data_IF_182651274104
#
_entry.id   IF_182651274104
#
_cell.length_a   1.000
_cell.length_b   1.000
_cell.length_c   1.000
_cell.angle_alpha   90.00
_cell.angle_beta   90.00
_cell.angle_gamma   90.00
#
_symmetry.space_group_name_H-M   'P 1'
#
loop_
_entity.id
_entity.type
_entity.pdbx_description
1 polymer ?
#
# COMPACT_ATOMS: atom_id res chain seq x y z
N UNK A 1 -9.41 -4.04 -32.99
CA UNK A 1 -8.55 -3.62 -31.79
C UNK A 1 -7.24 -4.26 -31.71
N UNK A 2 -7.07 -5.56 -31.08
CA UNK A 2 -5.82 -6.42 -30.90
C UNK A 2 -5.16 -6.58 -32.06
N UNK A 3 -5.49 -6.73 -33.82
CA UNK A 3 -4.45 -6.52 -34.43
C UNK A 3 -3.75 -5.40 -34.70
N UNK A 4 -4.24 -4.57 -34.70
CA UNK A 4 -3.86 -2.76 -34.48
C UNK A 4 -2.86 -2.54 -33.73
N UNK A 5 -2.25 -3.22 -32.52
CA UNK A 5 -1.73 -3.29 -31.69
C UNK A 5 -0.59 -3.64 -31.85
N UNK A 6 -0.63 -4.52 -32.13
CA UNK A 6 0.65 -5.88 -32.70
C UNK A 6 0.42 -6.67 -31.78
N UNK A 7 -0.65 -6.97 -30.69
CA UNK A 7 -0.90 -7.83 -29.48
C UNK A 7 -1.23 -9.43 -30.21
N UNK A 8 -0.92 -10.04 -31.29
CA UNK A 8 -1.86 -10.68 -31.81
C UNK A 8 -0.32 -12.00 -31.40
N UNK A 9 0.92 -11.45 -31.55
CA UNK A 9 2.15 -11.89 -31.26
C UNK A 9 2.23 -11.88 -29.59
N UNK A 10 1.56 -11.26 -28.72
CA UNK A 10 1.68 -11.09 -27.60
C UNK A 10 0.69 -11.80 -26.93
N UNK A 11 0.10 -12.85 -27.35
CA UNK A 11 -1.02 -13.64 -26.76
C UNK A 11 -1.73 -13.28 -24.91
N UNK A 12 -0.14 -13.45 -24.51
CA UNK A 12 -0.49 -14.10 -23.25
C UNK A 12 -0.69 -12.27 -22.34
N UNK A 13 0.06 -11.36 -23.34
CA UNK A 13 -0.25 -9.82 -22.57
C UNK A 13 -1.19 -9.06 -22.76
N UNK A 14 -1.46 -9.28 -24.05
CA UNK A 14 -3.09 -9.32 -24.60
C UNK A 14 -4.13 -9.74 -23.47
N UNK A 15 -3.96 -10.92 -22.96
CA UNK A 15 -5.07 -11.84 -21.81
C UNK A 15 -4.77 -10.77 -20.56
N UNK A 16 -3.83 -10.57 -20.03
CA UNK A 16 -3.18 -10.01 -18.53
C UNK A 16 -3.91 -8.21 -18.73
N UNK A 17 -3.48 -7.80 -20.06
CA UNK A 17 -3.70 -6.19 -20.03
C UNK A 17 -5.14 -6.16 -20.07
N UNK A 18 -6.07 -6.81 -21.14
CA UNK A 18 -7.61 -6.60 -21.14
C UNK A 18 -8.56 -7.67 -21.10
N UNK A 19 -8.16 -9.10 -20.94
CA UNK A 19 -9.40 -9.77 -20.57
C UNK A 19 -9.60 -9.75 -19.34
N UNK A 20 -11.41 -10.22 -19.53
CA UNK A 20 -12.69 -10.12 -18.85
C UNK A 20 -11.89 -10.78 -17.70
N UNK A 21 -11.46 -12.63 -18.30
CA UNK A 21 -11.06 -13.49 -16.77
C UNK A 21 -10.30 -13.97 -17.42
N UNK A 22 -9.02 -12.87 -16.78
CA UNK A 22 -7.33 -13.18 -17.11
C UNK A 22 -6.79 -14.34 -15.99
N UNK A 23 -7.73 -14.29 -14.78
CA UNK A 23 -7.67 -15.81 -13.79
C UNK A 23 -7.90 -16.98 -13.98
N UNK A 24 -8.53 -16.96 -15.17
CA UNK A 24 -8.90 -18.46 -16.05
C UNK A 24 -8.02 -19.47 -16.92
N UNK A 25 -6.58 -18.23 -17.69
CA UNK A 25 -5.72 -18.48 -18.39
C UNK A 25 -4.49 -18.42 -17.29
N UNK A 26 -4.15 -17.57 -16.41
CA UNK A 26 -3.21 -17.01 -15.63
C UNK A 26 -3.64 -16.72 -14.14
N UNK A 27 -3.83 -17.92 -13.50
CA UNK A 27 -4.64 -18.16 -12.46
C UNK A 27 -3.47 -16.90 -10.84
N UNK A 28 -2.29 -17.06 -11.87
CA UNK A 28 -1.66 -15.93 -10.75
C UNK A 28 -1.47 -14.59 -10.96
N UNK A 29 -1.77 -14.10 -11.70
CA UNK A 29 -1.83 -12.89 -12.31
C UNK A 29 -2.77 -12.16 -11.69
N UNK A 30 -2.79 -11.69 -10.48
CA UNK A 30 -3.37 -11.41 -9.17
C UNK A 30 -2.54 -10.65 -8.02
N UNK A 31 -2.78 -9.77 -6.95
CA UNK A 31 -2.15 -9.25 -6.50
C UNK A 31 -3.05 -9.04 -4.96
N UNK A 32 -2.67 -10.22 -3.99
CA UNK A 32 -2.60 -10.43 -2.54
C UNK A 32 -2.12 -9.38 -1.82
N UNK A 33 -2.92 -8.49 -0.60
CA UNK A 33 -2.83 -7.78 -0.11
C UNK A 33 -3.20 -8.19 1.07
N UNK A 34 -2.17 -8.53 2.85
CA UNK A 34 -2.74 -8.75 3.65
C UNK A 34 -2.10 -8.30 5.02
N UNK A 35 -3.32 -7.53 6.15
CA UNK A 35 -2.25 -7.30 7.31
C UNK A 35 -2.34 -8.06 8.47
N UNK A 36 -0.65 -7.98 8.47
CA UNK A 36 0.09 -9.10 9.93
C UNK A 36 0.45 -8.90 10.80
N UNK A 37 -0.37 -9.49 11.87
CA UNK A 37 0.07 -8.92 13.10
C UNK A 37 1.44 -9.91 13.39
N UNK A 38 1.87 -10.90 12.71
CA UNK A 38 3.08 -11.19 13.18
C UNK A 38 3.60 -11.72 11.38
N UNK A 39 4.92 -12.94 11.52
CA UNK A 39 5.16 -12.94 10.32
C UNK A 39 4.21 -14.60 9.85
N UNK A 40 3.15 -15.09 10.80
CA UNK A 40 2.65 -16.02 10.81
C UNK A 40 1.35 -15.86 11.27
N UNK A 41 0.84 -15.14 11.63
CA UNK A 41 -0.50 -14.44 12.00
C UNK A 41 -1.16 -13.08 11.11
N UNK A 42 -1.79 -13.84 10.43
CA UNK A 42 -2.32 -13.20 9.62
C UNK A 42 -4.44 -12.11 9.95
N UNK A 43 -4.31 -11.15 9.93
CA UNK A 43 -5.75 -10.46 10.39
C UNK A 43 -6.72 -10.55 9.48
N UNK A 44 -6.13 -9.96 8.02
CA UNK A 44 -7.38 -10.48 6.74
C UNK A 44 -6.41 -10.02 5.80
N UNK A 45 -7.10 -10.64 5.17
CA UNK A 45 -6.66 -10.84 3.42
C UNK A 45 -7.71 -10.37 2.63
N UNK A 46 -7.64 -9.79 0.85
CA UNK A 46 -7.99 -9.37 -0.27
C UNK A 46 -6.99 -9.94 -1.09
N UNK A 47 -7.74 -10.57 -2.04
CA UNK A 47 -7.23 -10.91 -3.45
C UNK A 47 -8.10 -10.31 -4.12
N UNK A 48 -7.18 -9.49 -5.32
CA UNK A 48 -7.28 -8.19 -6.18
C UNK A 48 -7.12 -9.37 -7.38
N UNK A 49 -8.19 -9.39 -8.31
CA UNK A 49 -8.21 -10.04 -9.75
C UNK A 49 -8.85 -9.60 -10.62
N UNK A 50 -8.85 -9.67 -11.98
CA UNK A 50 -9.21 -8.95 -13.41
C UNK A 50 -7.77 -8.56 -13.66
N UNK A 51 -8.23 -7.49 -15.30
CA UNK A 51 -6.85 -6.97 -15.72
C UNK A 51 -5.85 -6.53 -15.23
N UNK A 52 -4.85 -6.12 -15.61
CA UNK A 52 -3.59 -5.38 -14.74
C UNK A 52 -4.17 -4.04 -14.74
N UNK A 53 -4.96 -3.33 -15.65
CA UNK A 53 -4.77 -1.76 -14.96
C UNK A 53 -6.39 -1.94 -14.06
N UNK A 54 -7.56 -2.90 -14.17
CA UNK A 54 -8.05 -2.99 -12.90
C UNK A 54 -7.92 -3.28 -11.51
N UNK A 55 -6.22 -3.69 -12.20
CA UNK A 55 -5.52 -4.45 -10.69
C UNK A 55 -4.85 -3.65 -10.09
N UNK A 56 -4.35 -2.48 -10.98
CA UNK A 56 -3.52 -1.57 -10.40
C UNK A 56 -4.50 -0.53 -9.29
N UNK A 57 -5.38 0.20 -10.12
CA UNK A 57 -6.28 0.51 -9.53
C UNK A 57 -7.05 0.06 -8.38
N UNK A 58 -7.49 -0.79 -8.36
CA UNK A 58 -8.21 -1.54 -7.03
C UNK A 58 -7.01 -1.36 -5.99
N UNK A 59 -5.60 -2.07 -6.35
CA UNK A 59 -4.58 -2.11 -5.48
C UNK A 59 -4.36 -1.02 -4.57
N UNK A 60 -4.32 0.33 -5.25
CA UNK A 60 -3.91 1.31 -4.70
C UNK A 60 -5.27 1.83 -3.99
N UNK A 61 -6.35 1.82 -4.26
CA UNK A 61 -7.83 2.28 -3.69
C UNK A 61 -7.67 1.38 -2.31
N UNK A 62 -7.80 0.24 -2.78
CA UNK A 62 -7.96 -0.48 -0.77
C UNK A 62 -6.70 -0.27 -0.19
N UNK A 63 -5.42 -0.27 -0.79
CA UNK A 63 -4.66 -0.03 0.11
C UNK A 63 -4.75 1.41 0.71
N UNK A 64 -5.02 2.12 0.08
CA UNK A 64 -5.01 3.73 0.71
C UNK A 64 -6.85 3.60 1.74
N UNK A 65 -7.77 3.19 1.51
CA UNK A 65 -9.04 2.66 1.92
C UNK A 65 -8.99 1.79 3.13
N UNK A 66 -8.71 1.06 3.37
CA UNK A 66 -8.62 -0.13 4.12
C UNK A 66 -7.39 -0.56 4.95
N UNK A 67 -6.38 -0.31 4.45
CA UNK A 67 -4.82 -0.69 4.86
C UNK A 67 -4.27 0.55 6.02
N UNK A 68 -4.28 1.45 5.15
CA UNK A 68 -2.74 2.05 5.26
C UNK A 68 -3.86 3.35 6.11
N UNK A 69 -3.05 3.83 6.86
CA UNK A 69 -3.34 4.69 8.32
C UNK A 69 -2.95 5.88 7.67
N UNK A 70 -4.02 6.92 7.78
CA UNK A 70 -3.61 8.20 7.71
C UNK A 70 -3.25 8.92 8.78
N UNK A 71 -2.60 10.04 8.73
CA UNK A 71 -2.43 10.90 9.87
C UNK A 71 -2.81 12.06 9.61
N UNK A 72 -3.21 12.92 10.33
CA UNK A 72 -3.75 14.76 10.50
C UNK A 72 -2.57 15.52 10.70
N UNK A 73 -1.76 16.22 9.49
CA UNK A 73 -0.55 16.86 9.47
C UNK A 73 -1.65 18.68 10.01
N UNK A 74 -0.63 19.55 9.89
CA UNK A 74 -1.07 20.98 9.40
C UNK A 74 -0.18 21.84 9.38
N UNK A 75 -0.34 22.24 7.69
CA UNK A 75 0.28 23.12 7.07
C UNK A 75 0.04 24.72 7.31
N UNK A 76 0.42 25.21 8.31
CA UNK A 76 0.05 26.63 8.24
C UNK A 76 -1.45 26.16 9.03
N UNK A 77 -2.42 26.75 8.56
CA UNK A 77 -3.76 26.87 9.46
C UNK A 77 -4.67 25.50 8.34
N UNK A 78 -4.16 24.90 7.17
CA UNK A 78 -4.54 24.12 6.32
C UNK A 78 -4.40 22.67 7.06
N UNK A 79 -5.23 21.84 7.49
CA UNK A 79 -5.32 20.23 7.76
C UNK A 79 -5.23 20.13 6.08
N UNK A 80 -4.06 18.78 6.72
CA UNK A 80 -3.60 17.76 6.07
C UNK A 80 -3.39 16.30 6.18
N UNK A 81 -4.54 15.70 5.29
CA UNK A 81 -4.20 14.11 5.68
C UNK A 81 -3.01 13.41 4.90
N UNK A 82 -2.06 12.99 5.21
CA UNK A 82 -0.90 12.25 4.99
C UNK A 82 -1.02 10.76 5.13
N UNK A 83 -0.84 10.07 4.19
CA UNK A 83 -0.70 8.74 4.21
C UNK A 83 0.70 8.35 4.87
N UNK A 84 0.34 7.29 5.78
CA UNK A 84 2.29 6.45 6.12
C UNK A 84 3.14 6.48 5.32
N UNK A 85 2.82 5.99 3.85
CA UNK A 85 3.12 5.51 3.25
C UNK A 85 3.27 7.01 2.12
N UNK A 86 4.19 7.24 1.08
CA UNK A 86 3.84 8.05 0.01
C UNK A 86 3.02 7.50 -0.63
N UNK A 87 2.21 7.95 -1.59
CA UNK A 87 0.89 7.24 -2.17
C UNK A 87 1.92 7.42 -3.89
N UNK A 88 2.65 8.09 -4.04
CA UNK A 88 3.15 7.73 -5.08
C UNK A 88 4.40 6.75 -5.78
N UNK A 89 5.03 6.74 -4.43
CA UNK A 89 6.12 5.41 -4.08
C UNK A 89 5.59 4.15 -3.80
N UNK A 90 3.97 3.99 -3.40
CA UNK A 90 3.74 2.70 -3.46
C UNK A 90 3.16 2.18 -5.01
N UNK A 91 2.66 3.48 -6.06
CA UNK A 91 2.16 3.45 -6.92
C UNK A 91 3.40 2.69 -7.76
N UNK A 92 4.38 3.29 -8.08
CA UNK A 92 5.90 3.02 -8.69
C UNK A 92 5.92 1.55 -8.32
N UNK A 93 6.40 1.48 -7.05
CA UNK A 93 6.28 0.23 -6.40
C UNK A 93 5.38 -1.23 -6.87
N UNK A 94 4.48 -0.58 -6.77
CA UNK A 94 3.43 -1.74 -7.44
C UNK A 94 3.38 -1.79 -9.15
N UNK A 95 3.58 -0.83 -10.20
CA UNK A 95 3.87 -0.69 -11.13
C UNK A 95 5.13 -1.27 -11.89
N UNK A 96 6.17 -1.51 -10.95
CA UNK A 96 7.60 -2.03 -11.39
C UNK A 96 7.10 -3.72 -10.67
N UNK A 97 6.42 -3.68 -9.88
CA UNK A 97 6.20 -5.36 -9.20
C UNK A 97 5.48 -5.71 -10.54
N UNK A 98 4.65 -5.32 -11.21
CA UNK A 98 3.97 -5.59 -12.04
C UNK A 98 4.40 -5.94 -13.70
N UNK A 99 5.48 -5.04 -13.69
CA UNK A 99 5.82 -5.15 -15.17
C UNK A 99 7.43 -6.01 -14.78
N UNK A 100 8.01 -6.20 -13.95
CA UNK A 100 9.20 -7.03 -13.50
C UNK A 100 8.58 -8.39 -13.34
N UNK A 101 7.70 -8.64 -12.62
CA UNK A 101 7.65 -10.01 -12.23
C UNK A 101 7.70 -11.02 -13.54
N UNK A 102 8.02 -12.41 -12.98
CA UNK A 102 7.71 -13.80 -14.22
C UNK A 102 6.21 -14.08 -13.70
N UNK A 103 5.31 -14.20 -15.12
CA UNK A 103 3.80 -13.98 -15.12
C UNK A 103 3.50 -15.60 -15.18
N UNK A 104 5.00 -17.01 -15.17
CA UNK A 104 4.66 -18.05 -15.69
C UNK A 104 5.05 -18.99 -14.26
N UNK A 105 5.20 -18.11 -13.45
CA UNK A 105 5.49 -18.99 -11.94
C UNK A 105 4.33 -19.24 -10.81
N UNK A 106 4.13 -19.95 -9.90
CA UNK A 106 3.25 -20.12 -8.79
C UNK A 106 2.55 -18.92 -7.76
N UNK A 107 3.32 -17.98 -8.06
CA UNK A 107 3.55 -16.91 -7.25
C UNK A 107 2.41 -16.15 -7.45
N UNK A 108 1.77 -15.28 -6.77
CA UNK A 108 1.25 -13.64 -7.00
C UNK A 108 1.93 -12.70 -6.59
N UNK A 109 1.99 -11.35 -7.20
CA UNK A 109 2.36 -9.86 -5.88
C UNK A 109 1.82 -9.93 -4.95
N UNK A 110 2.14 -9.93 -3.83
CA UNK A 110 1.99 -9.72 -2.39
C UNK A 110 2.50 -8.69 -1.24
N UNK A 111 1.69 -8.28 -1.14
CA UNK A 111 1.92 -6.60 0.15
C UNK A 111 1.37 -7.41 0.97
N UNK A 112 1.98 -7.25 1.90
CA UNK A 112 2.09 -7.31 3.40
C UNK A 112 2.22 -6.45 4.07
N UNK A 113 1.63 -6.34 5.05
CA UNK A 113 1.70 -4.90 5.85
C UNK A 113 1.74 -4.96 7.36
N UNK A 114 2.23 -4.64 8.02
CA UNK A 114 2.43 -4.46 9.41
C UNK A 114 2.36 -3.43 10.37
N UNK A 115 2.22 -3.02 11.39
CA UNK A 115 2.45 -2.34 12.60
C UNK A 115 3.89 -1.42 12.01
N UNK A 116 4.41 -1.76 11.89
CA UNK A 116 6.34 -0.85 11.38
C UNK A 116 6.42 -1.16 10.22
N UNK A 117 6.30 -1.48 8.88
CA UNK A 117 6.44 -2.10 7.23
C UNK A 117 5.41 -2.24 6.51
N UNK A 118 5.78 -2.13 5.24
CA UNK A 118 5.10 -2.44 4.27
C UNK A 118 6.34 -3.24 3.72
N UNK A 119 5.59 -4.66 3.09
CA UNK A 119 6.21 -5.28 2.20
C UNK A 119 5.76 -5.84 1.00
N UNK A 120 6.29 -5.39 0.38
CA UNK A 120 5.90 -5.38 -1.67
C UNK A 120 6.77 -6.36 -2.06
N UNK A 121 6.07 -8.02 -2.35
CA UNK A 121 7.04 -8.86 -3.33
C UNK A 121 6.34 -9.66 -3.99
N UNK A 122 7.55 -9.88 -5.36
CA UNK A 122 6.76 -10.41 -6.44
C UNK A 122 8.38 -11.61 -6.82
N UNK A 123 8.12 -12.74 -7.35
CA UNK A 123 8.85 -13.42 -8.19
C UNK A 123 9.61 -12.37 -9.54
N UNK A 124 10.95 -12.31 -9.67
CA UNK A 124 11.33 -11.72 -10.34
C UNK A 124 12.55 -12.48 -11.03
N UNK A 125 13.23 -11.95 -12.28
CA UNK A 125 14.31 -12.05 -12.68
C UNK A 125 15.44 -11.06 -12.68
N UNK A 126 16.53 -11.09 -11.50
CA UNK A 126 17.22 -9.87 -12.12
C UNK A 126 18.35 -10.06 -13.06
N UNK A 127 18.02 -9.47 -14.11
CA UNK A 127 18.62 -9.93 -15.14
C UNK A 127 19.79 -8.71 -15.78
N UNK A 128 21.17 -9.50 -15.47
CA UNK A 128 22.41 -7.83 -15.73
C UNK A 128 22.26 -6.68 -14.40
N UNK A 129 21.58 -7.07 -13.43
CA UNK A 129 21.60 -5.64 -12.38
C UNK A 129 21.50 -7.04 -11.28
N UNK A 130 21.99 -6.39 -9.86
CA UNK A 130 22.16 -6.47 -8.70
C UNK A 130 21.33 -5.72 -8.05
N UNK A 131 20.84 -6.45 -6.69
CA UNK A 131 20.08 -5.61 -5.78
C UNK A 131 20.59 -3.81 -5.45
N UNK A 132 21.85 -3.89 -5.78
CA UNK A 132 22.59 -2.84 -5.09
C UNK A 132 22.78 -1.75 -6.12
N UNK A 133 22.23 -2.22 -7.63
CA UNK A 133 21.95 -1.17 -8.42
C UNK A 133 20.52 -1.08 -8.59
N UNK A 134 19.25 -1.24 -7.79
CA UNK A 134 18.01 -1.02 -7.83
C UNK A 134 17.90 0.33 -6.94
N UNK A 135 19.26 0.98 -5.84
CA UNK A 135 19.54 1.72 -5.02
C UNK A 135 19.78 2.96 -6.59
N UNK A 136 20.35 2.65 -6.94
CA UNK A 136 21.22 3.81 -8.15
C UNK A 136 20.79 4.03 -9.12
N UNK A 137 20.80 4.89 -9.77
CA UNK A 137 20.54 5.02 -10.97
C UNK A 137 21.06 3.63 -12.42
N UNK A 138 20.04 3.35 -13.26
CA UNK A 138 20.38 1.98 -13.92
C UNK A 138 19.15 2.02 -15.23
N UNK A 139 19.92 1.48 -16.52
CA UNK A 139 18.95 1.15 -17.26
C UNK A 139 17.71 1.02 -17.20
N UNK A 140 16.25 1.59 -17.84
CA UNK A 140 15.17 0.29 -17.11
C UNK A 140 15.62 -1.08 -18.44
N UNK A 141 15.11 -1.85 -18.01
CA UNK A 141 14.79 -3.60 -18.94
C UNK A 141 13.92 -4.01 -18.55
N UNK A 142 12.38 -3.36 -18.85
CA UNK A 142 11.36 -4.22 -18.40
C UNK A 142 11.39 -5.52 -19.18
N UNK A 143 10.93 -6.97 -17.55
CA UNK A 143 10.84 -8.27 -17.72
C UNK A 143 9.90 -7.81 -19.38
N UNK A 144 8.46 -7.73 -18.77
CA UNK A 144 7.37 -7.65 -19.11
C UNK A 144 7.25 -6.44 -20.60
N UNK A 145 7.97 -6.43 -22.08
CA UNK A 145 8.14 -5.16 -22.84
C UNK A 145 7.09 -5.11 -22.90
N UNK A 146 5.97 -5.99 -23.82
CA UNK A 146 4.66 -5.59 -24.05
C UNK A 146 3.85 -5.04 -23.35
N UNK A 147 3.61 -5.03 -21.60
CA UNK A 147 3.39 -4.50 -20.91
C UNK A 147 3.96 -3.20 -20.53
N UNK A 148 4.89 -3.02 -20.15
CA UNK A 148 5.78 -1.69 -19.96
C UNK A 148 5.52 -0.99 -21.50
N UNK A 149 5.24 -1.51 -22.64
CA UNK A 149 5.09 -0.46 -23.57
C UNK A 149 3.33 -0.60 -23.71
N UNK A 150 2.81 -0.66 -22.98
CA UNK A 150 1.14 0.04 -23.03
C UNK A 150 0.92 0.26 -21.73
N UNK A 151 1.47 -0.15 -20.58
CA UNK A 151 1.20 1.41 -19.33
C UNK A 151 2.61 2.60 -19.83
N UNK A 152 3.40 2.60 -20.64
CA UNK A 152 3.44 3.79 -21.01
C UNK A 152 3.09 4.22 -21.64
N UNK A 153 2.24 3.98 -22.93
CA UNK A 153 1.42 4.45 -23.96
C UNK A 153 0.15 4.76 -23.32
N UNK A 154 -0.20 4.44 -21.75
CA UNK A 154 -1.52 4.60 -20.94
C UNK A 154 -0.82 5.67 -19.99
N UNK A 155 0.15 6.15 -19.86
CA UNK A 155 0.48 7.22 -19.24
C UNK A 155 1.24 6.93 -17.68
N UNK A 156 1.24 5.47 -17.64
CA UNK A 156 1.15 4.82 -16.17
C UNK A 156 2.56 5.25 -15.57
N UNK A 157 3.58 5.04 -16.65
CA UNK A 157 5.00 5.05 -16.53
C UNK A 157 5.91 5.88 -17.16
N UNK A 158 7.01 6.44 -17.18
CA UNK A 158 7.73 7.02 -17.90
C UNK A 158 8.80 6.40 -18.46
N UNK A 159 9.79 6.08 -19.19
CA UNK A 159 10.46 5.66 -19.97
C UNK A 159 12.27 5.73 -19.76
N UNK A 160 12.34 6.27 -18.58
CA UNK A 160 13.51 6.95 -18.31
C UNK A 160 14.37 6.19 -17.63
N UNK A 161 13.88 4.85 -16.96
CA UNK A 161 14.72 4.05 -15.54
C UNK A 161 14.84 4.85 -14.33
N UNK A 162 13.99 5.50 -14.39
CA UNK A 162 14.03 5.95 -12.89
C UNK A 162 13.21 6.08 -11.70
N UNK A 163 12.36 5.22 -12.42
CA UNK A 163 11.32 4.39 -11.52
C UNK A 163 12.01 4.27 -10.20
N UNK A 164 12.54 3.43 -9.75
CA UNK A 164 13.42 2.65 -8.11
C UNK A 164 13.75 4.05 -7.62
N UNK A 165 14.51 5.05 -8.17
CA UNK A 165 15.12 6.31 -7.62
C UNK A 165 13.59 7.18 -7.18
N UNK A 166 12.75 7.22 -7.30
CA UNK A 166 11.82 7.93 -7.40
C UNK A 166 10.72 7.89 -6.19
N UNK A 167 10.90 6.15 -6.72
CA UNK A 167 9.92 5.88 -4.59
C UNK A 167 11.52 6.22 -3.74
N UNK A 168 12.83 5.58 -3.78
CA UNK A 168 13.31 6.48 -2.56
C UNK A 168 13.33 7.94 -2.53
N UNK A 169 13.08 8.82 -3.69
CA UNK A 169 13.11 10.15 -3.52
C UNK A 169 11.59 10.56 -2.37
N UNK A 170 10.63 9.79 -2.94
CA UNK A 170 9.52 10.24 -2.20
C UNK A 170 9.10 9.73 -1.19
N UNK A 171 10.07 8.74 -0.31
CA UNK A 171 9.93 8.31 0.50
C UNK A 171 10.71 9.19 1.63
N UNK A 172 12.07 9.66 0.95
CA UNK A 172 12.67 10.77 1.66
C UNK A 172 12.55 12.15 1.96
N UNK A 173 11.63 12.73 1.02
CA UNK A 173 10.89 13.53 1.09
C UNK A 173 9.86 13.86 1.87
N UNK A 174 9.23 12.75 2.52
CA UNK A 174 8.57 12.96 3.31
C UNK A 174 8.28 12.36 4.83
N UNK A 175 10.05 11.99 5.03
CA UNK A 175 10.58 11.74 5.75
C UNK A 175 10.95 10.80 6.73
N UNK A 176 10.52 9.71 5.48
CA UNK A 176 10.96 8.61 5.84
C UNK A 176 12.43 8.06 5.34
N UNK A 177 12.74 6.60 6.09
CA UNK A 177 13.71 5.67 5.75
C UNK A 177 13.77 5.63 4.13
N UNK A 178 14.63 5.65 3.45
CA UNK A 178 14.50 5.01 1.86
C UNK A 178 14.27 3.44 1.98
N UNK A 179 13.50 2.88 1.40
CA UNK A 179 12.88 1.25 0.83
C UNK A 179 14.17 0.35 1.10
N UNK A 180 13.74 -0.32 1.16
CA UNK A 180 15.64 -1.56 1.21
C UNK A 180 14.51 -2.25 0.04
N UNK A 181 15.57 -3.05 -1.09
CA UNK A 181 15.19 -4.02 -1.53
C UNK A 181 16.23 -5.14 -1.17
N UNK A 182 15.75 -6.35 -1.38
CA UNK A 182 16.19 -7.51 -1.16
C UNK A 182 15.59 -8.74 -1.97
N UNK A 183 16.87 -9.61 -2.71
CA UNK A 183 16.76 -10.47 -3.26
C UNK A 183 16.94 -12.20 -2.35
N UNK A 184 15.61 -12.98 -2.58
CA UNK A 184 15.74 -13.94 -1.99
C UNK A 184 14.92 -15.20 -2.98
N UNK A 185 15.90 -16.36 -2.70
CA UNK A 185 14.85 -17.50 -3.36
C UNK A 185 14.08 -17.13 -4.50
N UNK A 186 14.35 -16.21 -5.79
CA UNK A 186 14.01 -15.80 -6.88
C UNK A 186 12.50 -14.49 -6.55
N UNK A 187 12.48 -14.29 -5.15
CA UNK A 187 11.46 -13.53 -4.94
C UNK A 187 12.37 -11.82 -4.86
N UNK A 188 11.92 -10.73 -5.39
CA UNK A 188 12.12 -9.26 -5.20
C UNK A 188 11.26 -9.01 -4.34
N UNK A 189 12.29 -8.48 -3.02
CA UNK A 189 11.08 -7.93 -2.11
C UNK A 189 11.66 -6.11 -1.92
N UNK A 190 10.54 -5.38 -1.63
CA UNK A 190 10.62 -4.12 -1.47
C UNK A 190 9.89 -3.32 0.38
N UNK A 191 10.75 -3.42 1.05
CA UNK A 191 10.36 -2.58 2.37
C UNK A 191 10.61 -1.71 2.84
N UNK A 192 9.22 -0.59 2.48
CA UNK A 192 8.74 0.57 3.54
C UNK A 192 8.68 0.43 4.80
N UNK A 193 9.50 0.71 5.36
CA UNK A 193 10.06 1.12 7.31
C UNK A 193 9.01 2.43 7.53
N UNK A 194 7.54 1.94 8.09
CA UNK A 194 6.71 3.24 8.99
C UNK A 194 7.51 4.23 9.52
N UNK A 195 7.21 5.97 9.69
CA UNK A 195 7.34 6.60 10.61
C UNK A 195 7.05 6.05 11.98
N UNK A 196 7.79 5.35 12.74
CA UNK A 196 7.21 5.58 14.17
C UNK A 196 6.22 6.60 14.95
N UNK A 197 5.14 6.59 14.84
CA UNK A 197 4.06 7.41 15.43
C UNK A 197 4.76 7.47 17.07
N UNK A 198 5.12 8.17 17.58
CA UNK A 198 5.88 8.31 18.73
C UNK A 198 4.45 9.03 18.96
N UNK A 199 3.47 8.26 19.89
CA UNK A 199 1.95 8.00 20.43
C UNK A 199 2.39 10.00 21.05
N UNK A 200 1.58 10.59 20.63
CA UNK A 200 1.86 12.02 21.28
C UNK A 200 1.69 11.88 22.81
N UNK A 201 2.51 12.45 23.44
CA UNK A 201 1.77 12.19 25.32
C UNK A 201 1.10 12.64 25.65
N UNK A 202 0.25 13.56 24.63
CA UNK A 202 -1.29 14.07 24.74
C UNK A 202 -2.25 13.09 24.73
N UNK A 203 -2.43 11.61 24.74
CA UNK A 203 -3.69 10.86 24.43
C UNK A 203 -3.46 9.82 25.72
N UNK A 204 -2.72 10.24 27.15
CA UNK A 204 -2.55 9.20 27.66
C UNK A 204 -3.20 10.26 29.28
N UNK A 205 -4.22 11.25 28.88
CA UNK A 205 -4.82 11.94 30.33
C UNK A 205 -6.07 11.31 30.64
N UNK A 206 -5.81 10.24 31.28
CA UNK A 206 -6.88 9.23 32.41
C UNK A 206 -7.73 10.71 32.78
N UNK A 207 -8.02 11.71 33.12
CA UNK A 207 -8.73 12.41 33.52
C UNK A 207 -9.72 13.05 32.59
N UNK A 208 -9.78 12.13 31.20
CA UNK A 208 -11.32 12.27 30.79
C UNK A 208 -12.21 11.40 31.31
N UNK A 209 -12.68 11.20 32.31
CA UNK A 209 -13.86 10.65 32.95
C UNK A 209 -15.43 11.07 32.14
N UNK A 210 -15.88 9.73 32.13
CA UNK A 210 -17.04 9.71 30.67
C UNK A 210 -18.23 10.50 32.10
N UNK A 211 -18.68 12.00 31.39
CA UNK A 211 -19.02 12.86 30.92
C UNK A 211 -20.89 12.05 31.94
N UNK A 212 -21.02 10.76 32.56
CA UNK A 212 -21.91 10.02 32.92
C UNK A 212 -21.79 9.98 34.37
N UNK A 213 -21.00 10.24 35.22
CA UNK A 213 -21.20 10.03 36.30
C UNK A 213 -21.51 10.77 37.64
N UNK A 214 -21.86 12.21 37.17
CA UNK A 214 -22.27 13.45 37.99
C UNK A 214 -23.64 13.90 37.94
N UNK A 215 -24.36 12.67 37.89
CA UNK A 215 -26.05 13.46 38.50
C UNK A 215 -26.25 12.72 39.15
N UNK A 216 -25.85 13.13 41.01
CA UNK A 216 -26.29 12.56 41.92
C UNK A 216 -27.80 12.76 41.54
N UNK A 217 -29.20 12.23 42.24
CA UNK A 217 -30.61 13.25 42.37
C UNK A 217 -30.31 14.20 42.71
N UNK A 218 -30.61 14.92 42.63
CA UNK A 218 -31.18 16.32 43.62
C UNK A 218 -32.56 15.98 44.19
N UNK A 219 -32.51 14.90 45.13
CA UNK A 219 -33.84 14.54 45.63
C UNK A 219 -33.38 13.86 47.23
N UNK A 220 -32.70 14.24 48.42
CA UNK A 220 -33.15 14.41 49.96
C UNK A 220 -32.39 15.53 50.45
N UNK A 221 -32.65 16.56 50.51
CA UNK A 221 -33.14 17.29 51.44
C UNK A 221 -33.98 18.73 51.66
N UNK A 222 -35.18 18.09 51.72
CA UNK A 222 -36.27 18.51 51.90
C UNK A 222 -36.84 17.73 54.11
N UNK A 223 -35.98 18.38 54.78
CA UNK A 223 -36.44 18.49 56.12
C UNK A 223 -37.78 18.78 56.32
N UNK A 224 -39.23 18.69 56.90
CA UNK A 224 -40.46 19.34 56.98
C UNK A 224 -39.59 20.21 58.45
N UNK A 225 -39.60 21.79 57.87
CA UNK A 225 -40.13 22.83 58.95
C UNK A 225 -41.19 22.87 59.61
N UNK A 226 -41.40 21.97 60.62
CA UNK A 226 -42.97 22.22 60.80
C UNK A 226 -42.53 21.83 62.85
N UNK A 227 -43.43 22.68 64.02
CA UNK A 227 -43.55 22.28 65.16
C UNK A 227 -42.55 22.63 66.23
N UNK A 228 -42.54 24.07 66.57
CA UNK A 228 -42.58 24.53 67.86
C UNK A 228 -43.26 25.35 68.03
N UNK A 229 -44.54 25.23 68.64
CA UNK A 229 -45.20 26.17 69.50
C UNK A 229 -46.06 25.31 70.38
N UNK A 230 -45.42 25.01 71.84
CA UNK A 230 -46.55 25.41 73.17
C UNK A 230 -44.83 25.18 74.28
#
# INVERSE_FOLDING_TARGET
>A
LMKRLNLVVGGRAAVVLFGKNVQKYVLQARIKIGKFLSETEVLTTDIIEGNLIQQVDRALDILRTKYLLSYISYEGIHRREKLVYPYEALREALLNSIIHREYFVSSEIQIRIYDDKLVMGNEARLQDITVEDLSRPHPSRPHNKLIADVFYKAGFIESWGRGTQRIIDNCVAEGLSAPVYEYKMGFLYLTFMSKQIVESPYVADETLRPLGETLRPLGETLRPLGETLR
#
